data_IF_631462991534
#
_entry.id   IF_631462991534
#
_cell.length_a   1.000
_cell.length_b   1.000
_cell.length_c   1.000
_cell.angle_alpha   90.00
_cell.angle_beta   90.00
_cell.angle_gamma   90.00
#
_symmetry.space_group_name_H-M   'P 1'
#
loop_
_entity.id
_entity.type
_entity.pdbx_description
1 polymer ?
#
# COMPACT_ATOMS: atom_id res chain seq x y z
N UNK A 1 -44.12 69.18 3.30
CA UNK A 1 -44.74 68.50 4.41
C UNK A 1 -43.89 67.26 4.20
N UNK A 2 -43.65 67.37 5.21
CA UNK A 2 -42.78 66.17 6.21
C UNK A 2 -43.36 65.08 6.41
N UNK A 3 -42.63 63.86 5.55
CA UNK A 3 -43.23 62.62 5.51
C UNK A 3 -41.82 61.73 6.55
N UNK A 4 -41.94 61.20 7.71
CA UNK A 4 -40.55 60.25 7.80
C UNK A 4 -41.11 58.66 7.61
N UNK A 5 -39.23 58.54 6.89
CA UNK A 5 -39.74 57.10 6.47
C UNK A 5 -38.29 55.88 7.64
N UNK A 6 -39.18 55.40 7.94
CA UNK A 6 -38.44 54.25 9.14
C UNK A 6 -37.13 53.48 8.44
N UNK A 7 -35.83 53.68 9.11
CA UNK A 7 -34.76 52.89 8.55
C UNK A 7 -34.82 51.69 9.19
N UNK A 8 -35.68 50.28 8.50
CA UNK A 8 -35.48 49.51 8.43
C UNK A 8 -34.01 48.69 8.55
N UNK A 9 -33.28 48.37 9.52
CA UNK A 9 -31.71 47.58 9.72
C UNK A 9 -31.52 46.71 9.29
N UNK A 10 -31.48 46.45 8.20
CA UNK A 10 -31.53 44.93 7.70
C UNK A 10 -30.23 44.49 8.24
N UNK A 11 -29.68 43.47 9.37
CA UNK A 11 -28.49 42.70 10.08
C UNK A 11 -28.44 41.50 8.88
N UNK A 12 -27.84 41.95 8.26
CA UNK A 12 -27.13 41.03 7.10
C UNK A 12 -26.31 39.94 7.98
N UNK A 13 -26.36 38.75 8.72
CA UNK A 13 -26.18 37.67 9.21
C UNK A 13 -24.73 36.88 7.98
N UNK A 14 -23.62 37.14 8.04
CA UNK A 14 -22.82 36.66 7.34
C UNK A 14 -22.81 35.05 8.33
N UNK A 15 -23.44 34.11 7.67
CA UNK A 15 -23.13 32.64 7.84
C UNK A 15 -21.78 31.88 7.42
N UNK A 16 -20.84 31.60 8.07
CA UNK A 16 -19.45 31.51 7.88
C UNK A 16 -19.93 29.91 7.44
N UNK A 17 -20.11 29.72 6.35
CA UNK A 17 -20.08 27.96 5.85
C UNK A 17 -18.86 27.36 6.28
N UNK A 18 -18.42 26.15 6.61
CA UNK A 18 -17.23 25.67 6.83
C UNK A 18 -16.92 25.23 4.97
N UNK A 19 -15.75 25.16 4.80
CA UNK A 19 -15.32 24.75 3.34
C UNK A 19 -15.57 23.07 3.55
N UNK A 20 -15.76 22.57 2.17
CA UNK A 20 -15.87 21.19 2.17
C UNK A 20 -14.63 20.41 1.89
N UNK A 21 -14.51 19.60 2.94
CA UNK A 21 -13.11 19.32 3.15
C UNK A 21 -12.56 18.58 1.94
N UNK A 22 -11.74 18.78 1.27
CA UNK A 22 -11.66 18.39 -0.04
C UNK A 22 -10.47 16.83 0.19
N UNK A 23 -11.91 15.77 -0.02
CA UNK A 23 -11.26 14.25 0.00
C UNK A 23 -10.04 14.08 -0.67
N UNK A 24 -8.79 14.01 -0.05
CA UNK A 24 -7.36 13.95 -1.17
C UNK A 24 -7.40 12.23 -1.56
N UNK A 25 -7.71 12.56 -2.72
CA UNK A 25 -8.18 10.95 -3.85
C UNK A 25 -7.24 9.86 -3.14
N UNK A 26 -7.99 8.93 -2.00
CA UNK A 26 -7.02 7.52 -1.70
C UNK A 26 -6.40 6.94 -3.13
N UNK A 27 -5.35 7.07 -2.66
CA UNK A 27 -4.15 6.25 -3.21
C UNK A 27 -4.70 4.91 -3.48
N UNK A 28 -5.04 3.99 -4.84
CA UNK A 28 -6.17 3.37 -4.49
C UNK A 28 -4.86 1.79 -4.39
N UNK A 29 -4.37 1.27 -3.23
CA UNK A 29 -3.57 0.55 -3.04
C UNK A 29 -3.40 -0.40 -4.17
N UNK A 30 -2.75 -0.42 -5.35
CA UNK A 30 -2.80 -1.69 -6.25
C UNK A 30 -2.06 -2.65 -5.49
N UNK A 31 -3.24 -3.23 -4.40
CA UNK A 31 -2.57 -4.84 -4.35
C UNK A 31 -2.46 -5.72 -5.61
N UNK A 32 -1.42 -6.02 -5.48
CA UNK A 32 -0.94 -6.74 -6.84
C UNK A 32 0.23 -7.53 -6.95
N UNK A 33 0.39 -8.54 -6.14
CA UNK A 33 1.19 -9.90 -6.27
C UNK A 33 0.41 -10.29 -7.80
N UNK A 34 0.82 -10.87 -8.79
CA UNK A 34 0.28 -11.34 -10.10
C UNK A 34 -0.03 -12.97 -9.35
N UNK A 35 -1.03 -13.47 -9.03
CA UNK A 35 -1.26 -14.80 -8.93
C UNK A 35 -0.43 -15.33 -9.73
N UNK A 36 0.51 -16.35 -9.28
CA UNK A 36 1.01 -17.45 -9.51
C UNK A 36 1.17 -18.54 -8.91
N UNK A 37 0.70 -20.02 -9.93
CA UNK A 37 0.92 -21.72 -9.20
C UNK A 37 2.46 -21.61 -8.72
N UNK A 38 2.62 -22.16 -7.26
CA UNK A 38 4.05 -22.28 -7.27
C UNK A 38 4.58 -23.39 -8.24
N UNK A 39 5.63 -22.88 -8.32
CA UNK A 39 7.15 -23.14 -9.35
C UNK A 39 7.51 -24.88 -8.90
N UNK A 40 7.93 -25.20 -7.63
CA UNK A 40 7.96 -26.13 -6.82
C UNK A 40 6.82 -26.03 -5.45
N UNK A 41 6.52 -27.21 -5.05
CA UNK A 41 6.19 -27.91 -3.76
C UNK A 41 6.66 -29.46 -3.30
N UNK A 42 6.82 -29.39 -2.44
CA UNK A 42 7.42 -30.65 -1.97
C UNK A 42 7.97 -31.08 -0.56
N UNK A 43 7.74 -32.05 -0.09
CA UNK A 43 8.36 -32.40 1.23
C UNK A 43 9.95 -33.01 1.28
N UNK A 44 10.17 -32.23 1.94
CA UNK A 44 11.91 -32.78 1.93
C UNK A 44 12.17 -34.15 2.43
N UNK A 45 12.98 -34.38 1.71
CA UNK A 45 13.24 -36.60 2.00
C UNK A 45 14.13 -36.14 3.63
N UNK A 46 14.16 -37.05 4.46
CA UNK A 46 15.03 -37.39 5.44
C UNK A 46 14.64 -35.95 6.62
N UNK A 47 13.69 -35.38 6.40
CA UNK A 47 14.03 -34.33 7.77
C UNK A 47 12.36 -35.03 8.41
N UNK A 48 12.52 -34.10 9.49
CA UNK A 48 11.25 -34.11 10.25
C UNK A 48 10.12 -33.12 9.76
N UNK A 49 9.66 -33.58 8.79
CA UNK A 49 8.48 -33.17 7.79
C UNK A 49 8.31 -31.43 7.58
N UNK A 50 9.69 -31.47 6.62
CA UNK A 50 9.77 -29.52 6.28
C UNK A 50 9.48 -29.62 4.78
N UNK A 51 9.09 -28.46 4.38
CA UNK A 51 8.62 -28.09 2.53
C UNK A 51 9.49 -27.55 2.17
N UNK A 52 9.67 -27.65 0.97
CA UNK A 52 10.04 -26.24 0.28
C UNK A 52 9.09 -26.44 -0.44
N UNK A 53 8.65 -24.71 -0.84
CA UNK A 53 7.83 -24.06 -1.84
C UNK A 53 8.91 -23.17 -2.32
N UNK A 54 9.20 -22.94 -3.95
CA UNK A 54 9.39 -21.80 -4.78
C UNK A 54 8.20 -21.26 -5.60
N UNK A 55 8.27 -20.15 -5.73
CA UNK A 55 7.07 -18.91 -6.13
C UNK A 55 7.93 -18.48 -7.15
N UNK A 56 6.63 -17.72 -7.96
CA UNK A 56 7.20 -17.06 -8.61
C UNK A 56 6.43 -15.61 -8.65
N UNK A 57 6.82 -13.74 -8.28
CA UNK A 57 6.25 -13.20 -7.77
C UNK A 57 6.35 -11.57 -8.75
N UNK A 58 5.00 -11.67 -9.27
CA UNK A 58 5.41 -10.23 -10.25
C UNK A 58 4.42 -9.06 -9.55
N UNK A 59 5.08 -8.05 -9.53
CA UNK A 59 4.73 -6.53 -9.14
C UNK A 59 4.42 -5.65 -10.37
N UNK A 60 3.28 -4.93 -10.88
CA UNK A 60 3.50 -3.78 -11.42
C UNK A 60 4.03 -2.76 -11.14
N UNK A 61 4.36 -1.76 -11.97
CA UNK A 61 5.14 -0.32 -11.25
C UNK A 61 3.98 0.30 -10.34
N UNK A 62 5.10 0.78 -8.55
CA UNK A 62 4.35 0.95 -7.59
C UNK A 62 3.21 0.21 -6.99
N UNK A 63 3.42 -1.08 -7.54
CA UNK A 63 2.76 -2.47 -6.89
C UNK A 63 3.20 -2.50 -5.13
N UNK A 64 2.75 -2.55 -4.30
CA UNK A 64 3.08 -2.83 -2.92
C UNK A 64 2.55 -4.53 -2.53
N UNK A 65 3.35 -4.68 -1.59
CA UNK A 65 3.31 -6.21 -0.94
C UNK A 65 3.07 -5.45 0.53
N UNK A 66 1.31 -5.49 0.83
CA UNK A 66 1.57 -5.46 2.58
C UNK A 66 2.34 -5.95 3.41
N UNK A 67 2.52 -5.42 4.35
CA UNK A 67 3.17 -6.35 5.77
C UNK A 67 2.09 -7.22 5.91
N UNK A 68 3.04 -8.54 6.45
CA UNK A 68 2.51 -9.44 6.63
C UNK A 68 3.53 -10.53 6.80
N UNK A 69 3.14 -11.71 7.62
CA UNK A 69 4.04 -12.49 7.92
C UNK A 69 4.07 -14.07 7.39
N UNK A 70 5.11 -14.70 7.35
CA UNK A 70 5.40 -16.24 6.93
C UNK A 70 5.34 -16.93 8.23
N UNK A 71 5.11 -18.10 8.61
CA UNK A 71 5.33 -19.15 9.37
C UNK A 71 6.76 -20.21 8.82
N UNK A 72 7.02 -19.69 7.98
CA UNK A 72 8.50 -20.30 7.32
C UNK A 72 9.38 -19.64 7.28
N UNK A 73 11.02 -19.54 6.97
CA UNK A 73 11.66 -19.11 6.97
C UNK A 73 11.86 -18.71 4.97
N UNK A 74 12.21 -17.74 4.85
CA UNK A 74 11.57 -16.94 3.48
C UNK A 74 13.31 -16.46 2.65
N UNK A 75 13.68 -16.41 1.50
CA UNK A 75 14.25 -16.27 0.81
C UNK A 75 14.10 -15.77 -0.39
N UNK A 76 14.50 -14.74 -1.22
CA UNK A 76 14.47 -14.52 -2.88
C UNK A 76 15.27 -14.04 -3.25
N UNK A 77 15.49 -14.20 -4.86
CA UNK A 77 16.31 -13.55 -5.78
C UNK A 77 15.34 -12.77 -7.03
N UNK A 78 16.19 -11.34 -7.18
CA UNK A 78 15.19 -10.72 -8.25
C UNK A 78 15.74 -11.31 -9.60
N UNK A 79 14.44 -11.50 -10.28
CA UNK A 79 14.86 -11.97 -11.53
C UNK A 79 15.10 -10.31 -12.19
N UNK A 80 13.79 -9.20 -12.12
CA UNK A 80 13.87 -8.34 -13.14
C UNK A 80 13.49 -7.19 -12.20
N UNK A 81 13.34 -5.59 -12.21
CA UNK A 81 12.93 -4.66 -12.17
C UNK A 81 13.92 -3.91 -10.58
N UNK A 82 13.32 -3.43 -9.94
CA UNK A 82 13.72 -2.53 -8.50
C UNK A 82 12.50 -2.89 -7.33
N UNK A 83 12.92 -2.88 -5.99
CA UNK A 83 11.75 -3.60 -5.28
C UNK A 83 12.94 -2.51 -4.28
N UNK A 84 11.62 -2.43 -2.88
CA UNK A 84 11.99 -2.16 -1.99
C UNK A 84 11.34 -2.83 -0.59
N UNK A 85 12.22 -3.56 -0.19
CA UNK A 85 12.09 -4.43 0.63
C UNK A 85 12.69 -4.34 2.42
N UNK A 86 11.46 -4.86 3.20
CA UNK A 86 11.69 -4.31 4.98
C UNK A 86 11.15 -5.24 5.70
N UNK A 87 12.25 -5.90 6.42
CA UNK A 87 11.96 -6.93 7.22
C UNK A 87 11.52 -6.12 8.78
N UNK A 88 11.01 -6.88 9.65
CA UNK A 88 10.29 -6.03 11.12
C UNK A 88 11.77 -5.92 12.13
N UNK A 89 11.60 -4.22 12.32
CA UNK A 89 12.68 -3.65 13.05
C UNK A 89 13.94 -3.78 12.43
N UNK A 90 13.78 -4.16 10.91
CA UNK A 90 15.27 -3.72 10.35
C UNK A 90 15.29 -2.07 9.27
N UNK A 91 16.29 -1.73 9.00
CA UNK A 91 15.88 -0.79 7.22
C UNK A 91 15.31 -1.16 6.73
N UNK A 92 14.69 -0.30 5.72
CA UNK A 92 14.26 -0.80 4.35
C UNK A 92 15.92 -1.05 3.33
N UNK A 93 15.94 -1.95 2.80
CA UNK A 93 16.67 -2.16 1.50
C UNK A 93 16.35 -2.01 0.32
N UNK A 94 16.86 -1.68 -0.93
CA UNK A 94 16.64 -1.59 -2.09
C UNK A 94 17.29 -2.54 -3.18
N UNK A 95 16.85 -3.72 -3.61
CA UNK A 95 17.38 -4.42 -4.12
C UNK A 95 16.55 -4.74 -5.77
N UNK A 96 18.25 -4.72 -6.54
CA UNK A 96 17.72 -5.24 -7.87
C UNK A 96 18.17 -6.14 -8.04
N UNK A 97 17.90 -6.47 -9.99
CA UNK A 97 18.01 -8.03 -10.76
C UNK A 97 19.74 -8.36 -10.69
N UNK A 98 19.52 -9.60 -9.92
CA UNK A 98 20.71 -10.47 -9.55
C UNK A 98 21.20 -10.61 -8.07
N UNK A 99 20.45 -9.51 -7.02
CA UNK A 99 20.29 -9.61 -5.68
C UNK A 99 19.23 -10.59 -5.42
N UNK A 100 19.63 -10.33 -3.88
CA UNK A 100 19.10 -11.58 -3.01
C UNK A 100 18.90 -11.13 -1.67
N UNK A 101 18.07 -11.59 -0.51
CA UNK A 101 17.68 -11.25 0.43
C UNK A 101 17.61 -12.97 1.47
#
# INVERSE_FOLDING_TARGET
MKKPLALLAMVLGAMLQPAPAQEMPSAQVKQGAIPHEPLLRRVLPNTANQEVMVFEAEYAPGGINPRHFHPAAITFHILSGTGIFQEDGKPPVTLRAGESL
#
